data_IF_600493004910
#
_entry.id   IF_600493004910
#
_cell.length_a   1.000
_cell.length_b   1.000
_cell.length_c   1.000
_cell.angle_alpha   90.00
_cell.angle_beta   90.00
_cell.angle_gamma   90.00
#
_symmetry.space_group_name_H-M   'P 1'
#
loop_
_entity.id
_entity.type
_entity.pdbx_description
1 polymer ?
#
# COMPACT_ATOMS: atom_id res chain seq x y z
N UNK A 1 82.71 -78.48 5.47
CA UNK A 1 81.53 -77.87 5.75
C UNK A 1 81.66 -76.73 5.69
N UNK A 2 80.76 -75.70 4.75
CA UNK A 2 80.83 -74.25 5.70
C UNK A 2 79.23 -73.85 6.35
N UNK A 3 79.56 -73.26 7.09
CA UNK A 3 78.47 -72.53 7.92
C UNK A 3 77.80 -72.16 7.30
N UNK A 4 76.15 -72.09 8.04
CA UNK A 4 74.73 -71.61 7.36
C UNK A 4 74.48 -70.33 7.58
N UNK A 5 74.36 -69.32 6.16
CA UNK A 5 73.84 -67.95 6.41
C UNK A 5 72.48 -67.81 6.58
N UNK A 6 72.14 -67.52 7.68
CA UNK A 6 70.67 -67.20 7.73
C UNK A 6 70.37 -65.55 7.96
N UNK A 7 69.55 -65.59 6.41
CA UNK A 7 68.96 -64.00 6.06
C UNK A 7 68.30 -63.70 7.15
N UNK A 8 67.95 -62.68 7.59
CA UNK A 8 66.77 -61.87 8.35
C UNK A 8 66.34 -61.01 7.62
N UNK A 9 65.42 -61.98 7.22
CA UNK A 9 63.81 -61.48 6.71
C UNK A 9 63.03 -60.70 7.65
N UNK A 10 63.52 -59.05 7.87
CA UNK A 10 62.60 -57.99 9.07
C UNK A 10 61.49 -57.81 8.26
N UNK A 11 60.61 -58.53 8.20
CA UNK A 11 59.14 -57.99 8.24
C UNK A 11 58.87 -57.19 8.76
N UNK A 12 58.51 -56.24 8.54
CA UNK A 12 58.17 -55.09 9.86
C UNK A 12 56.49 -55.77 9.86
N UNK A 13 56.07 -55.68 11.53
CA UNK A 13 54.97 -56.53 11.48
C UNK A 13 53.62 -55.96 11.52
N UNK A 14 52.71 -56.63 10.22
CA UNK A 14 51.64 -56.08 10.36
C UNK A 14 50.56 -55.07 11.39
N UNK A 15 50.84 -55.61 12.45
CA UNK A 15 50.28 -55.65 13.63
C UNK A 15 50.57 -53.99 14.20
N UNK A 16 51.64 -53.23 13.32
CA UNK A 16 51.87 -51.92 13.25
C UNK A 16 50.62 -51.01 12.61
N UNK A 17 50.23 -51.48 11.60
CA UNK A 17 49.68 -50.98 10.21
C UNK A 17 47.55 -50.40 11.31
N UNK A 18 47.55 -50.84 11.94
CA UNK A 18 46.44 -50.60 12.73
C UNK A 18 46.37 -49.33 13.55
N UNK A 19 47.43 -49.45 14.36
CA UNK A 19 47.87 -47.97 14.99
C UNK A 19 47.92 -46.74 14.26
N UNK A 20 48.92 -46.99 13.30
CA UNK A 20 49.35 -45.81 12.07
C UNK A 20 48.18 -45.51 11.38
N UNK A 21 47.42 -46.58 10.97
CA UNK A 21 45.87 -45.79 10.44
C UNK A 21 44.59 -45.42 11.44
N UNK A 22 45.03 -45.69 12.98
CA UNK A 22 44.08 -45.20 13.61
C UNK A 22 44.48 -43.57 13.80
N UNK A 23 45.44 -43.15 13.92
CA UNK A 23 46.36 -41.91 14.30
C UNK A 23 46.40 -41.25 12.51
N UNK A 24 46.41 -41.30 11.50
CA UNK A 24 46.09 -40.64 10.35
C UNK A 24 44.47 -40.95 10.41
N UNK A 25 43.60 -41.51 10.65
CA UNK A 25 42.56 -41.43 10.68
C UNK A 25 41.77 -40.17 11.73
N UNK A 26 42.60 -39.98 12.54
CA UNK A 26 42.50 -38.83 14.00
C UNK A 26 43.38 -37.62 13.75
N UNK A 27 44.26 -37.53 12.86
CA UNK A 27 44.81 -36.74 12.07
C UNK A 27 44.05 -36.17 11.23
N UNK A 28 43.40 -36.77 9.99
CA UNK A 28 42.32 -36.62 8.99
C UNK A 28 41.81 -35.96 9.88
N UNK A 29 40.66 -36.63 10.55
CA UNK A 29 38.97 -36.24 11.27
C UNK A 29 39.71 -34.52 11.75
N UNK A 30 40.64 -34.73 12.66
CA UNK A 30 41.47 -33.30 13.23
C UNK A 30 41.87 -31.95 12.50
N UNK A 31 42.45 -32.25 11.29
CA UNK A 31 42.55 -31.45 10.07
C UNK A 31 40.92 -30.81 9.53
N UNK A 32 40.15 -31.81 9.69
CA UNK A 32 38.57 -31.94 8.63
C UNK A 32 37.92 -30.09 9.84
N UNK A 33 38.11 -31.33 11.20
CA UNK A 33 37.54 -30.49 12.51
C UNK A 33 38.36 -29.00 12.42
N UNK A 34 39.51 -28.79 12.33
CA UNK A 34 39.57 -27.31 11.98
C UNK A 34 39.39 -26.45 10.74
N UNK A 35 39.19 -27.38 9.39
CA UNK A 35 38.95 -26.53 8.65
C UNK A 35 37.46 -25.86 8.08
N UNK A 36 36.63 -26.35 8.63
CA UNK A 36 35.37 -26.16 8.65
C UNK A 36 34.61 -24.80 9.42
N UNK A 37 35.58 -24.65 10.47
CA UNK A 37 35.27 -23.06 11.32
C UNK A 37 35.83 -21.88 10.84
N UNK A 38 34.92 -21.53 10.72
CA UNK A 38 35.45 -19.90 10.14
C UNK A 38 35.60 -19.17 11.27
N UNK A 39 35.80 -17.26 10.94
CA UNK A 39 35.61 -16.70 11.99
C UNK A 39 34.89 -16.35 13.17
N UNK A 40 35.24 -15.97 14.30
CA UNK A 40 34.44 -15.46 15.46
C UNK A 40 34.17 -14.04 15.79
N UNK A 41 33.12 -13.71 15.79
CA UNK A 41 32.61 -12.01 15.41
C UNK A 41 31.88 -11.32 16.52
N UNK A 42 31.75 -10.70 17.20
CA UNK A 42 30.92 -9.57 18.14
C UNK A 42 30.24 -8.60 17.41
N UNK A 43 28.80 -9.29 18.08
CA UNK A 43 27.77 -8.31 17.47
C UNK A 43 26.87 -7.44 18.96
N UNK A 44 27.20 -6.51 18.70
CA UNK A 44 26.57 -5.27 19.78
C UNK A 44 25.21 -5.28 19.68
N UNK A 45 23.67 -5.14 20.63
CA UNK A 45 22.74 -5.25 20.59
C UNK A 45 22.50 -4.57 21.63
N UNK A 46 21.11 -3.39 21.81
CA UNK A 46 20.61 -2.84 22.28
C UNK A 46 19.75 -4.05 23.33
N UNK A 47 19.51 -5.07 22.92
CA UNK A 47 18.25 -6.24 23.63
C UNK A 47 19.08 -7.21 23.31
N UNK A 48 18.83 -8.06 24.19
CA UNK A 48 19.16 -10.02 23.83
C UNK A 48 17.87 -10.55 23.68
N UNK A 49 16.64 -10.30 23.63
CA UNK A 49 15.07 -10.51 23.57
C UNK A 49 15.08 -11.42 23.01
N UNK A 50 14.74 -13.01 22.92
CA UNK A 50 14.50 -14.32 21.57
C UNK A 50 16.00 -14.75 21.31
N UNK A 51 17.53 -14.20 22.07
CA UNK A 51 18.22 -15.07 21.63
C UNK A 51 18.64 -15.80 22.45
N UNK A 52 18.88 -17.27 22.06
CA UNK A 52 18.73 -18.33 23.21
C UNK A 52 20.25 -18.68 22.91
N UNK A 53 21.19 -19.57 24.24
CA UNK A 53 22.46 -19.79 24.21
C UNK A 53 22.06 -21.58 24.50
N UNK A 54 21.62 -22.16 23.98
CA UNK A 54 20.97 -23.18 24.21
C UNK A 54 21.84 -24.25 24.88
N UNK A 55 21.49 -24.84 25.73
CA UNK A 55 22.14 -26.24 26.59
C UNK A 55 23.03 -26.81 25.31
N UNK A 56 22.62 -27.05 24.23
CA UNK A 56 23.25 -28.15 23.14
C UNK A 56 23.63 -27.94 22.02
N UNK A 57 24.39 -27.93 20.81
CA UNK A 57 24.09 -27.14 19.60
C UNK A 57 23.11 -27.08 18.98
N UNK A 58 22.26 -27.84 18.32
CA UNK A 58 21.14 -27.69 18.06
C UNK A 58 20.04 -26.60 18.61
N UNK A 59 20.12 -25.99 19.99
CA UNK A 59 19.72 -25.11 20.30
C UNK A 59 19.95 -23.40 20.53
N UNK A 60 20.82 -23.22 19.82
CA UNK A 60 21.47 -22.03 19.56
C UNK A 60 20.71 -21.76 18.66
N UNK A 61 20.96 -19.80 19.25
CA UNK A 61 20.49 -19.11 18.27
C UNK A 61 21.17 -18.77 16.79
N UNK A 62 20.52 -19.43 15.44
CA UNK A 62 21.38 -19.35 14.32
C UNK A 62 21.06 -17.84 13.64
N UNK A 63 22.53 -17.98 13.15
CA UNK A 63 23.01 -16.69 12.79
C UNK A 63 22.20 -17.01 10.79
N UNK A 64 21.88 -16.22 9.78
CA UNK A 64 21.04 -16.87 8.79
C UNK A 64 21.23 -15.31 7.74
N UNK A 65 21.46 -16.07 6.00
CA UNK A 65 21.37 -14.92 4.85
C UNK A 65 20.26 -15.77 4.27
N UNK A 66 19.80 -14.98 3.62
CA UNK A 66 18.16 -16.20 2.61
C UNK A 66 18.40 -17.39 3.21
N UNK A 67 18.00 -17.47 4.24
CA UNK A 67 17.32 -18.77 4.77
C UNK A 67 18.42 -19.55 4.51
N UNK A 68 19.44 -19.12 4.41
CA UNK A 68 21.21 -20.15 4.78
C UNK A 68 21.47 -19.81 6.30
N UNK A 69 21.70 -21.05 6.79
CA UNK A 69 22.80 -20.59 7.79
C UNK A 69 24.63 -20.77 7.71
N UNK A 70 24.91 -19.67 8.32
CA UNK A 70 25.77 -19.01 8.56
C UNK A 70 26.97 -19.01 9.31
N UNK A 71 26.36 -19.22 10.89
CA UNK A 71 26.95 -18.91 12.10
C UNK A 71 25.74 -19.51 13.30
N UNK A 72 26.67 -19.71 14.33
CA UNK A 72 25.71 -19.94 15.05
C UNK A 72 26.12 -19.09 16.67
N UNK A 73 25.42 -18.39 17.19
CA UNK A 73 25.82 -17.60 18.89
C UNK A 73 26.27 -18.73 19.57
N UNK A 74 27.93 -18.12 20.20
CA UNK A 74 28.29 -19.22 21.39
C UNK A 74 28.23 -18.48 22.43
N UNK A 75 28.56 -17.15 22.33
CA UNK A 75 27.71 -16.77 24.07
C UNK A 75 27.21 -15.45 23.81
N UNK A 76 26.73 -15.10 25.39
CA UNK A 76 25.78 -13.91 25.44
C UNK A 76 26.45 -13.15 26.55
N UNK A 77 26.86 -12.15 26.59
CA UNK A 77 27.26 -11.30 27.77
C UNK A 77 26.54 -9.58 27.59
N UNK A 78 26.96 -8.73 28.86
CA UNK A 78 26.61 -7.50 29.17
C UNK A 78 27.99 -6.85 28.40
N UNK A 79 28.10 -5.28 27.89
CA UNK A 79 28.80 -4.45 27.78
C UNK A 79 29.60 -4.23 29.19
N UNK A 80 30.83 -3.90 29.42
CA UNK A 80 30.97 -3.02 30.76
C UNK A 80 30.52 -2.27 31.33
N UNK A 81 30.16 -1.73 30.60
CA UNK A 81 28.80 -0.23 30.63
C UNK A 81 27.92 -0.70 30.79
N UNK A 82 27.17 -2.21 30.81
CA UNK A 82 25.89 -2.14 30.76
C UNK A 82 25.36 -2.19 30.21
N UNK A 83 25.32 -0.75 29.24
CA UNK A 83 24.40 -0.18 28.21
C UNK A 83 24.05 -1.21 26.92
N UNK A 84 24.91 -2.36 26.21
CA UNK A 84 24.65 -3.04 25.74
C UNK A 84 25.11 -4.51 25.66
N UNK A 85 23.96 -5.59 25.06
CA UNK A 85 24.09 -6.92 24.97
C UNK A 85 25.55 -7.19 23.80
N UNK A 86 26.51 -8.18 24.43
CA UNK A 86 27.50 -8.90 23.15
C UNK A 86 26.90 -9.94 23.34
N UNK A 87 26.72 -10.46 21.37
CA UNK A 87 26.88 -11.36 21.15
C UNK A 87 28.34 -12.17 20.59
N UNK A 88 28.68 -13.23 21.42
CA UNK A 88 29.74 -13.48 20.36
C UNK A 88 29.56 -14.88 20.20
N UNK A 89 29.83 -14.75 17.85
CA UNK A 89 29.31 -16.02 17.28
C UNK A 89 30.53 -16.79 16.75
N UNK A 90 30.33 -17.61 16.56
CA UNK A 90 31.28 -18.82 15.85
C UNK A 90 30.43 -18.86 13.75
N UNK A 91 31.21 -18.50 13.15
CA UNK A 91 30.81 -18.26 11.57
C UNK A 91 31.35 -19.45 10.82
N UNK A 92 30.04 -19.92 10.04
CA UNK A 92 31.01 -21.08 9.08
C UNK A 92 32.31 -19.95 8.21
N UNK A 93 33.35 -21.11 7.43
CA UNK A 93 34.17 -20.34 6.33
C UNK A 93 33.48 -19.74 5.47
N UNK A 94 32.30 -20.32 4.67
CA UNK A 94 31.56 -19.49 3.87
C UNK A 94 30.94 -18.28 4.21
N UNK A 95 31.13 -17.66 5.41
CA UNK A 95 30.71 -16.32 5.41
C UNK A 95 31.34 -15.35 5.51
N UNK A 96 32.81 -15.65 5.44
CA UNK A 96 34.09 -14.84 5.34
C UNK A 96 34.09 -13.66 4.12
N UNK A 97 33.58 -14.21 3.38
CA UNK A 97 33.46 -12.87 2.41
C UNK A 97 32.53 -11.84 2.53
N UNK A 98 30.98 -12.75 3.41
CA UNK A 98 29.99 -11.44 3.83
C UNK A 98 30.48 -10.84 4.61
N UNK A 99 31.56 -10.84 5.77
CA UNK A 99 31.53 -10.26 6.62
C UNK A 99 32.53 -9.23 6.68
N UNK A 100 31.97 -8.27 5.86
CA UNK A 100 32.24 -6.49 5.71
C UNK A 100 32.06 -5.56 6.66
N UNK A 101 32.65 -4.57 6.38
CA UNK A 101 32.59 -3.62 7.65
C UNK A 101 31.09 -2.53 7.61
N UNK A 102 30.66 -3.05 6.75
CA UNK A 102 28.61 -2.51 6.71
C UNK A 102 28.01 -3.75 6.66
N UNK A 103 28.06 -4.68 6.91
CA UNK A 103 27.29 -5.63 7.22
C UNK A 103 26.31 -5.41 7.94
N UNK A 104 25.59 -5.86 7.84
CA UNK A 104 24.05 -5.33 8.86
C UNK A 104 23.54 -6.85 9.56
N UNK A 105 23.40 -6.60 10.89
CA UNK A 105 22.92 -7.67 11.97
C UNK A 105 21.51 -7.37 12.26
N UNK A 106 20.41 -8.48 12.27
CA UNK A 106 19.26 -7.89 13.03
C UNK A 106 18.51 -8.84 13.95
N UNK A 107 18.05 -9.12 15.24
CA UNK A 107 17.38 -10.31 15.46
C UNK A 107 15.57 -10.28 15.01
N UNK A 108 15.73 -11.72 13.98
CA UNK A 108 14.34 -12.08 13.44
C UNK A 108 13.52 -13.10 14.63
N UNK A 109 12.37 -12.46 15.38
CA UNK A 109 10.97 -13.16 16.24
C UNK A 109 10.37 -13.50 15.62
N UNK A 110 9.74 -14.86 15.45
CA UNK A 110 8.63 -15.36 14.90
C UNK A 110 7.54 -14.12 15.33
N UNK A 111 6.61 -13.82 14.17
CA UNK A 111 5.55 -13.03 14.77
C UNK A 111 4.32 -14.21 14.69
N UNK A 112 3.74 -14.09 15.92
CA UNK A 112 2.63 -14.75 16.42
C UNK A 112 1.76 -14.16 15.53
N UNK A 113 0.85 -14.58 14.06
CA UNK A 113 -0.19 -14.37 13.50
C UNK A 113 -1.28 -15.14 13.77
N UNK A 114 -2.47 -14.77 13.84
CA UNK A 114 -3.95 -14.87 14.72
C UNK A 114 -4.08 -16.27 13.29
N UNK A 115 -3.71 -16.29 12.17
CA UNK A 115 -4.20 -17.22 11.10
C UNK A 115 -3.62 -18.82 11.05
N UNK A 116 -5.28 -18.60 11.73
CA UNK A 116 -4.82 -20.52 11.26
C UNK A 116 -4.68 -21.33 12.28
N UNK A 117 -5.50 -21.72 13.17
CA UNK A 117 -5.83 -22.94 14.03
C UNK A 117 -5.54 -24.29 13.50
N UNK A 118 -4.55 -24.86 12.62
CA UNK A 118 -4.48 -26.23 12.05
C UNK A 118 -2.54 -26.58 12.19
N UNK A 119 -2.15 -27.29 13.49
CA UNK A 119 -1.39 -28.02 13.74
C UNK A 119 -0.64 -27.28 14.76
N UNK A 120 -0.85 -27.82 15.92
CA UNK A 120 -0.13 -27.11 17.35
C UNK A 120 0.83 -28.23 16.94
N UNK A 121 1.91 -28.91 16.36
CA UNK A 121 2.84 -29.12 16.51
C UNK A 121 4.23 -29.53 15.67
N UNK A 122 4.16 -28.27 14.97
CA UNK A 122 5.83 -27.51 14.72
C UNK A 122 6.12 -26.55 15.60
N UNK A 123 6.77 -27.35 16.59
CA UNK A 123 7.57 -26.34 17.61
C UNK A 123 8.48 -25.25 16.62
N UNK A 124 8.12 -24.49 17.27
CA UNK A 124 8.82 -22.94 17.53
C UNK A 124 10.08 -23.06 16.99
N UNK A 125 10.36 -22.59 15.76
CA UNK A 125 12.00 -22.40 15.65
C UNK A 125 12.09 -20.75 16.06
N UNK A 126 12.99 -21.13 17.21
CA UNK A 126 13.18 -20.01 18.16
C UNK A 126 13.69 -18.54 17.17
N UNK A 127 13.92 -17.53 17.67
CA UNK A 127 14.34 -16.49 17.04
C UNK A 127 15.91 -16.78 16.77
N UNK A 128 16.20 -16.02 15.65
CA UNK A 128 17.50 -16.15 14.67
C UNK A 128 17.97 -14.76 14.37
N UNK A 129 19.30 -14.64 13.87
CA UNK A 129 19.87 -13.47 13.50
C UNK A 129 20.23 -13.35 11.91
N UNK A 130 19.37 -13.10 11.26
CA UNK A 130 19.52 -11.96 10.11
C UNK A 130 21.06 -11.38 10.07
N UNK A 131 21.63 -11.63 9.13
CA UNK A 131 22.19 -10.83 8.43
C UNK A 131 22.09 -10.32 7.10
N UNK A 132 22.74 -9.05 6.22
CA UNK A 132 22.64 -8.53 5.25
C UNK A 132 24.06 -7.94 4.64
N UNK A 133 25.01 -8.73 3.74
CA UNK A 133 26.02 -7.88 3.39
C UNK A 133 26.19 -6.82 2.98
N UNK A 134 27.29 -6.22 3.01
CA UNK A 134 27.04 -4.17 2.16
C UNK A 134 27.89 -5.07 1.15
N UNK A 135 28.95 -3.32 0.86
CA UNK A 135 30.09 -3.45 -0.22
C UNK A 135 31.22 -3.33 0.35
N UNK A 136 31.07 -3.04 1.23
CA UNK A 136 32.87 -2.61 1.68
C UNK A 136 33.59 -4.10 1.84
N UNK A 137 35.09 -3.65 1.72
CA UNK A 137 36.20 -5.23 2.00
C UNK A 137 35.59 -5.89 2.82
N UNK A 138 35.67 -7.45 2.89
CA UNK A 138 36.00 -8.29 3.44
C UNK A 138 36.97 -8.57 5.05
N UNK A 139 36.20 -8.71 6.21
CA UNK A 139 37.49 -9.62 6.95
C UNK A 139 37.03 -8.81 8.21
N UNK A 140 35.89 -7.86 8.30
CA UNK A 140 35.44 -7.37 9.71
C UNK A 140 35.12 -8.54 10.91
N UNK A 141 34.92 -7.93 12.35
CA UNK A 141 34.93 -8.94 13.12
C UNK A 141 33.88 -8.51 13.74
N UNK A 142 33.92 -6.87 14.48
CA UNK A 142 32.62 -6.33 14.87
C UNK A 142 31.64 -5.59 14.51
N UNK A 143 30.69 -5.60 14.83
CA UNK A 143 28.73 -5.23 14.53
C UNK A 143 28.45 -4.72 15.19
N UNK A 144 27.58 -3.69 14.83
CA UNK A 144 26.40 -3.42 15.71
C UNK A 144 25.29 -3.80 14.81
N UNK A 145 24.41 -4.27 15.62
CA UNK A 145 23.12 -5.04 15.69
C UNK A 145 22.00 -3.82 15.36
N UNK A 146 20.83 -4.28 14.78
CA UNK A 146 19.98 -3.33 14.55
C UNK A 146 18.81 -3.73 15.30
N UNK A 147 17.98 -2.70 15.74
CA UNK A 147 16.86 -3.20 16.28
C UNK A 147 15.94 -3.85 15.32
N UNK A 148 15.80 -3.34 14.68
CA UNK A 148 14.96 -3.51 13.60
C UNK A 148 15.28 -3.66 12.24
N UNK A 149 14.78 -5.04 11.42
CA UNK A 149 14.87 -5.93 10.75
C UNK A 149 15.47 -4.19 9.46
N UNK A 150 16.30 -4.32 8.52
CA UNK A 150 16.47 -3.24 7.22
C UNK A 150 15.36 -3.83 6.21
N UNK A 151 14.81 -2.68 6.04
CA UNK A 151 13.83 -2.88 4.53
C UNK A 151 14.20 -4.02 3.85
N UNK A 152 13.17 -4.33 3.33
CA UNK A 152 13.45 -5.75 2.38
C UNK A 152 14.27 -5.56 1.01
N UNK A 153 14.43 -4.33 0.93
CA UNK A 153 15.72 -3.75 0.03
C UNK A 153 17.27 -5.49 0.29
N UNK A 154 17.57 -6.00 -0.43
CA UNK A 154 18.53 -6.51 -0.48
C UNK A 154 18.28 -8.33 -0.32
N UNK A 155 17.39 -8.80 0.42
CA UNK A 155 16.29 -10.12 0.96
C UNK A 155 15.58 -10.84 -0.42
N UNK A 156 14.98 -9.46 -0.87
CA UNK A 156 13.44 -10.21 -1.83
C UNK A 156 13.59 -8.68 -3.21
N UNK A 157 13.67 -9.42 -4.31
CA UNK A 157 13.76 -7.83 -5.65
C UNK A 157 12.26 -7.58 -5.43
N UNK A 158 12.43 -5.89 -5.53
CA UNK A 158 11.30 -5.23 -5.59
C UNK A 158 11.37 -3.81 -5.88
N UNK A 159 10.53 -3.10 -6.18
CA UNK A 159 10.15 -1.39 -6.20
C UNK A 159 9.86 -1.14 -5.29
N UNK A 160 10.22 0.36 -4.67
CA UNK A 160 9.43 1.57 -3.97
C UNK A 160 9.38 2.40 -4.71
N UNK A 161 7.76 2.26 -4.22
CA UNK A 161 6.87 4.12 -4.27
C UNK A 161 6.58 4.46 -3.01
N UNK A 162 6.68 6.02 -3.01
CA UNK A 162 5.89 6.96 -2.18
C UNK A 162 4.69 7.35 -2.18
N UNK A 163 4.12 7.09 -0.96
CA UNK A 163 2.47 7.40 -1.48
C UNK A 163 2.21 8.83 -0.06
N UNK A 164 1.31 10.11 -0.68
CA UNK A 164 1.28 10.76 -0.16
C UNK A 164 0.21 11.19 0.70
N UNK A 165 -0.11 11.51 1.48
CA UNK A 165 -1.53 11.88 2.00
C UNK A 165 -1.51 13.27 3.03
N UNK A 166 -2.39 14.08 2.89
CA UNK A 166 -2.69 14.71 3.92
C UNK A 166 -3.05 14.49 5.62
N UNK A 167 -3.05 13.26 5.78
CA UNK A 167 -3.01 12.94 7.51
C UNK A 167 -2.52 11.91 7.44
N UNK A 168 -2.00 10.87 8.33
CA UNK A 168 -1.46 10.00 8.48
C UNK A 168 -2.78 8.92 8.70
N UNK A 169 -2.20 7.78 7.87
CA UNK A 169 -3.52 6.55 8.55
C UNK A 169 -3.20 6.18 9.43
N UNK A 170 -4.16 5.18 9.71
CA UNK A 170 -4.30 3.93 11.03
C UNK A 170 -3.81 2.56 10.19
N UNK A 171 -2.16 2.92 9.73
CA UNK A 171 -1.34 1.76 9.03
C UNK A 171 -0.43 2.19 10.14
N UNK A 172 0.35 0.52 10.14
CA UNK A 172 1.26 -0.06 11.02
C UNK A 172 2.47 0.31 10.04
N UNK A 173 3.48 0.17 10.23
CA UNK A 173 4.74 -0.46 9.86
C UNK A 173 4.61 -1.37 9.09
N UNK A 174 5.28 -2.30 7.80
CA UNK A 174 5.03 -3.70 7.45
C UNK A 174 3.02 -4.21 7.23
N UNK A 175 2.09 -3.66 7.22
CA UNK A 175 1.48 -3.57 6.51
C UNK A 175 1.17 -3.81 5.31
N UNK A 176 0.43 -4.67 4.78
CA UNK A 176 0.25 -5.41 3.61
C UNK A 176 -0.33 -4.45 2.44
N UNK A 177 0.68 -4.41 1.29
CA UNK A 177 -0.08 -4.14 -0.02
C UNK A 177 -0.58 -4.75 -0.84
N UNK A 178 -1.99 -4.85 -1.42
CA UNK A 178 -2.88 -5.70 -2.01
C UNK A 178 -2.73 -5.41 -3.87
N UNK A 179 -3.14 -5.90 -4.44
CA UNK A 179 -3.68 -5.94 -5.43
C UNK A 179 -4.55 -7.09 -6.26
N UNK A 180 -5.87 -6.66 -6.24
CA UNK A 180 -7.02 -7.54 -6.87
C UNK A 180 -6.84 -8.62 -5.57
N UNK A 181 -6.84 -8.57 -4.14
CA UNK A 181 -6.76 -9.45 -3.15
C UNK A 181 -5.70 -10.23 -2.93
N UNK A 182 -4.61 -10.13 -3.82
CA UNK A 182 -3.38 -10.96 -3.36
C UNK A 182 -2.04 -9.95 -2.69
N UNK A 183 -1.33 -10.04 -1.98
CA UNK A 183 -0.55 -9.57 -1.24
C UNK A 183 0.90 -9.16 -2.36
N UNK A 184 0.95 -8.32 -2.46
CA UNK A 184 1.98 -7.69 -3.48
C UNK A 184 3.12 -6.97 -2.83
N UNK A 185 3.14 -6.30 -1.59
CA UNK A 185 4.12 -5.90 -1.08
C UNK A 185 3.58 -5.12 0.18
N UNK A 186 4.37 -4.35 0.94
CA UNK A 186 4.34 -4.39 2.45
C UNK A 186 4.42 -2.27 2.62
N UNK A 187 3.95 -2.12 3.51
CA UNK A 187 4.95 -0.49 4.07
C UNK A 187 5.94 -0.71 4.83
N UNK A 188 7.12 0.23 4.22
CA UNK A 188 8.58 -0.01 4.87
C UNK A 188 8.46 0.90 5.91
N UNK A 189 8.52 2.46 5.48
CA UNK A 189 7.93 3.37 6.88
C UNK A 189 7.18 4.32 6.11
N UNK A 190 7.04 5.73 7.53
CA UNK A 190 6.41 6.61 7.38
C UNK A 190 7.26 8.13 7.91
N UNK A 191 7.25 9.35 6.83
CA UNK A 191 7.51 10.15 7.16
C UNK A 191 6.93 11.65 6.91
N UNK A 192 7.27 12.50 8.04
CA UNK A 192 6.40 13.95 7.89
C UNK A 192 7.22 14.24 7.63
N UNK A 193 6.56 15.37 6.67
CA UNK A 193 7.33 16.16 5.67
C UNK A 193 7.47 17.78 6.29
N UNK A 194 8.59 18.38 6.75
CA UNK A 194 8.82 19.39 7.99
C UNK A 194 8.65 20.69 6.73
N UNK A 195 8.09 20.77 5.26
CA UNK A 195 7.60 21.75 4.77
C UNK A 195 6.66 21.98 4.80
N UNK A 196 5.80 21.05 4.31
CA UNK A 196 4.12 21.10 3.96
C UNK A 196 2.82 20.35 4.86
N UNK A 197 4.35 19.48 5.96
CA UNK A 197 3.30 18.99 6.96
C UNK A 197 2.25 17.71 6.02
N UNK A 198 3.04 17.36 4.75
CA UNK A 198 2.10 16.29 4.25
C UNK A 198 2.92 15.11 4.76
N UNK A 199 2.26 14.05 5.07
CA UNK A 199 2.60 12.52 5.31
C UNK A 199 2.94 11.40 4.15
N UNK A 200 4.41 11.43 3.93
CA UNK A 200 4.82 10.48 2.70
C UNK A 200 5.18 8.65 3.47
N UNK A 201 4.28 7.62 2.64
CA UNK A 201 4.50 6.51 3.64
C UNK A 201 5.31 5.88 1.95
N UNK A 202 6.26 5.42 2.43
CA UNK A 202 6.81 4.83 1.73
C UNK A 202 6.62 2.93 1.47
N UNK A 203 6.42 2.41 0.39
CA UNK A 203 5.51 0.97 0.42
C UNK A 203 6.53 0.11 -0.21
N UNK A 204 6.81 -0.89 -0.40
CA UNK A 204 7.54 -2.07 -1.24
C UNK A 204 7.15 -3.06 -1.66
N UNK A 205 7.25 -2.86 -2.95
CA UNK A 205 6.45 -3.81 -3.90
C UNK A 205 7.53 -5.00 -4.40
N UNK A 206 6.84 -6.32 -4.29
CA UNK A 206 7.18 -7.11 -4.69
C UNK A 206 7.47 -7.41 -6.40
N UNK A 207 8.92 -7.94 -7.00
CA UNK A 207 8.77 -8.34 -8.25
C UNK A 207 8.00 -10.07 -8.52
N UNK A 208 7.21 -10.45 -9.14
CA UNK A 208 7.28 -9.85 -10.65
C UNK A 208 6.08 -8.04 -10.41
N UNK A 209 5.56 -8.08 -9.26
CA UNK A 209 4.06 -7.25 -9.40
C UNK A 209 4.37 -5.51 -9.31
N UNK A 210 6.00 -5.58 -8.98
CA UNK A 210 6.17 -4.11 -9.46
C UNK A 210 5.54 -3.39 -10.44
N UNK A 211 6.12 -4.37 -11.87
CA UNK A 211 5.22 -3.71 -12.95
C UNK A 211 3.71 -3.54 -12.92
N UNK A 212 3.04 -3.59 -12.37
CA UNK A 212 2.26 -3.40 -12.55
C UNK A 212 1.81 -1.96 -12.12
N UNK A 213 2.56 -1.33 -11.32
CA UNK A 213 2.17 0.25 -10.99
C UNK A 213 2.80 1.20 -12.27
N UNK A 214 2.00 1.85 -12.82
CA UNK A 214 1.80 2.84 -13.56
C UNK A 214 1.18 4.61 -12.95
N UNK A 215 1.35 5.31 -13.88
CA UNK A 215 1.35 6.40 -13.66
C UNK A 215 -0.18 6.63 -12.67
N UNK A 216 -1.12 6.51 -13.81
CA UNK A 216 -2.38 6.34 -13.57
C UNK A 216 -2.84 5.28 -12.11
N UNK A 217 -1.99 4.66 -11.30
CA UNK A 217 -2.16 3.78 -10.47
C UNK A 217 -2.78 4.63 -9.33
N UNK A 218 -4.05 4.02 -8.56
CA UNK A 218 -3.93 4.58 -7.29
C UNK A 218 -4.24 4.22 -6.23
N UNK A 219 -4.07 4.37 -5.12
CA UNK A 219 -3.88 3.47 -3.65
C UNK A 219 -4.56 4.31 -2.76
N UNK A 220 -5.04 3.52 -1.96
CA UNK A 220 -6.27 3.84 -1.20
C UNK A 220 -6.21 2.68 0.12
N UNK A 221 -6.95 3.06 1.51
CA UNK A 221 -6.98 2.24 2.68
C UNK A 221 -7.81 1.72 2.34
N UNK A 222 -7.83 -0.12 2.41
CA UNK A 222 -9.09 -0.75 2.61
C UNK A 222 -9.01 -0.25 4.32
N UNK A 223 -10.30 0.29 3.73
CA UNK A 223 -11.33 0.00 5.47
C UNK A 223 -12.32 -1.18 5.22
N UNK A 224 -12.09 -1.86 6.65
CA UNK A 224 -12.12 -2.90 7.13
C UNK A 224 -13.99 -3.29 7.29
N UNK A 225 -14.21 -1.98 7.50
CA UNK A 225 -16.10 -2.42 7.15
C UNK A 225 -16.60 -1.00 6.22
N UNK A 226 -17.12 -1.27 5.84
CA UNK A 226 -17.70 -0.13 4.60
C UNK A 226 -19.40 -0.69 4.44
N UNK A 227 -20.02 0.29 5.00
CA UNK A 227 -21.83 -0.23 5.04
C UNK A 227 -22.55 1.21 4.24
N UNK A 228 -22.79 1.02 2.90
CA UNK A 228 -23.45 1.62 2.41
C UNK A 228 -24.62 1.40 2.19
N UNK A 229 -25.21 2.42 2.39
CA UNK A 229 -26.79 2.28 2.46
C UNK A 229 -27.53 2.96 0.82
N UNK A 230 -27.73 2.33 -0.11
CA UNK A 230 -28.30 2.80 -1.69
C UNK A 230 -30.03 2.34 -1.81
N UNK A 231 -30.06 2.49 -3.12
CA UNK A 231 -31.63 2.06 -3.29
C UNK A 231 -31.72 0.36 -3.48
N UNK A 232 -30.44 -0.44 -3.57
CA UNK A 232 -30.82 -1.34 -3.42
C UNK A 232 -30.43 -2.11 -2.01
N UNK A 233 -30.49 -1.20 -0.83
CA UNK A 233 -30.48 -1.74 0.67
C UNK A 233 -29.08 -1.71 1.17
N UNK A 234 -29.12 -2.00 2.51
CA UNK A 234 -27.75 -2.30 3.11
C UNK A 234 -26.82 -3.24 2.07
N UNK A 235 -25.66 -2.09 1.24
CA UNK A 235 -24.43 -3.07 1.32
C UNK A 235 -23.28 -3.35 2.08
N UNK A 236 -22.93 -4.17 2.21
CA UNK A 236 -21.94 -4.17 3.61
C UNK A 236 -20.54 -4.69 3.36
N UNK A 237 -20.00 -4.43 2.57
CA UNK A 237 -18.45 -4.87 2.14
C UNK A 237 -17.94 -5.17 3.22
N UNK A 238 -16.97 -6.33 3.86
CA UNK A 238 -16.22 -6.61 5.44
C UNK A 238 -14.95 -6.89 4.31
N UNK A 239 -14.23 -6.66 4.51
CA UNK A 239 -12.90 -6.80 4.56
C UNK A 239 -12.16 -7.88 5.76
N UNK A 240 -11.30 -8.89 5.41
CA UNK A 240 -11.13 -9.71 6.89
C UNK A 240 -10.83 -9.01 7.96
N UNK A 241 -11.14 -9.74 9.29
CA UNK A 241 -10.16 -9.35 10.41
C UNK A 241 -9.13 -9.25 10.52
N UNK A 242 -8.19 -9.73 10.11
CA UNK A 242 -6.64 -9.23 9.86
C UNK A 242 -6.66 -7.77 9.05
N UNK A 243 -6.77 -7.09 7.87
CA UNK A 243 -7.10 -6.00 7.75
C UNK A 243 -7.42 -4.48 8.49
N UNK A 244 -8.32 -5.51 9.37
CA UNK A 244 -8.96 -4.47 9.94
C UNK A 244 -8.09 -3.86 11.32
N UNK A 245 -7.12 -4.42 11.59
CA UNK A 245 -6.38 -4.74 12.88
C UNK A 245 -4.81 -3.69 12.31
N UNK A 246 -4.78 -3.67 11.37
CA UNK A 246 -2.67 -3.60 11.13
C UNK A 246 -3.39 -2.19 9.72
N UNK A 247 -4.15 -2.00 9.46
CA UNK A 247 -4.48 -1.46 8.34
C UNK A 247 -3.96 -2.10 6.77
N UNK A 248 -4.60 -1.77 5.72
CA UNK A 248 -4.15 -2.52 4.53
C UNK A 248 -4.33 -1.25 3.89
N UNK A 249 -3.16 -1.61 1.89
CA UNK A 249 -3.54 -0.57 1.42
C UNK A 249 -3.73 -1.17 0.13
N UNK A 250 -4.62 -0.78 -0.75
CA UNK A 250 -5.15 -1.50 -1.75
C UNK A 250 -4.20 -0.40 -3.04
N UNK A 251 -3.91 -1.00 -4.39
CA UNK A 251 -4.06 -0.65 -5.38
C UNK A 251 -4.90 -1.10 -6.88
N UNK A 252 -5.14 -0.19 -7.37
CA UNK A 252 -5.72 -0.76 -9.24
C UNK A 252 -4.77 0.16 -9.48
N UNK A 253 -4.82 -0.45 -10.80
CA UNK A 253 -4.00 0.68 -12.33
C UNK A 253 -5.27 0.59 -13.39
N UNK A 254 -5.99 1.38 -13.89
CA UNK A 254 -6.91 1.63 -14.90
C UNK A 254 -6.57 0.98 -15.94
N UNK A 255 -7.52 0.20 -16.52
CA UNK A 255 -7.44 0.03 -17.87
C UNK A 255 -6.71 0.24 -19.10
N UNK A 256 -7.13 1.84 -19.10
CA UNK A 256 -6.15 2.92 -19.72
C UNK A 256 -4.97 3.28 -19.18
N UNK A 257 -4.57 3.22 -17.98
CA UNK A 257 -3.15 3.66 -17.34
C UNK A 257 -2.13 2.34 -17.84
N UNK A 258 -2.90 1.14 -18.17
CA UNK A 258 -2.27 -0.39 -18.28
C UNK A 258 -1.45 -0.04 -19.36
N UNK A 259 -1.62 0.50 -20.66
CA UNK A 259 -0.85 1.01 -21.56
C UNK A 259 0.11 1.80 -21.70
N UNK A 260 0.09 3.25 -20.70
CA UNK A 260 1.48 3.56 -20.27
C UNK A 260 2.87 2.85 -19.56
N UNK A 261 4.20 3.50 -19.70
CA UNK A 261 5.22 2.72 -19.34
C UNK A 261 5.27 2.73 -17.94
N UNK A 262 5.92 1.54 -17.24
CA UNK A 262 6.47 1.41 -15.49
C UNK A 262 6.73 2.50 -14.72
N UNK A 263 6.01 2.22 -14.09
CA UNK A 263 6.55 3.59 -12.71
C UNK A 263 8.00 3.54 -12.46
N UNK A 264 8.93 4.43 -12.50
CA UNK A 264 10.43 4.30 -11.99
C UNK A 264 10.40 3.95 -10.82
N UNK A 265 11.51 3.56 -9.85
CA UNK A 265 11.26 3.27 -8.27
C UNK A 265 11.30 5.18 -8.14
N UNK A 266 10.85 5.17 -6.79
CA UNK A 266 10.66 6.53 -6.21
C UNK A 266 9.11 7.66 -6.27
N UNK A 267 8.58 7.22 -7.77
CA UNK A 267 7.42 7.56 -8.01
C UNK A 267 6.56 7.73 -7.22
N UNK A 268 5.93 9.25 -7.08
CA UNK A 268 5.00 10.03 -5.74
C UNK A 268 3.47 9.06 -6.40
N UNK A 269 2.36 9.29 -5.34
CA UNK A 269 1.17 8.56 -5.87
C UNK A 269 0.72 9.14 -4.74
N UNK A 270 -0.64 9.41 -4.65
CA UNK A 270 -1.58 9.90 -3.46
C UNK A 270 -1.79 8.89 -2.64
N UNK A 271 -2.09 8.10 -1.45
CA UNK A 271 -3.11 7.52 -0.61
C UNK A 271 -4.22 8.32 -0.80
N UNK A 272 -5.08 7.65 -1.08
CA UNK A 272 -6.43 8.43 -0.72
C UNK A 272 -7.14 7.55 0.39
N UNK A 273 -8.42 8.18 1.15
CA UNK A 273 -9.18 7.80 2.06
C UNK A 273 -9.79 6.28 2.28
N UNK A 274 -10.18 6.15 0.57
CA UNK A 274 -11.34 4.87 0.79
C UNK A 274 -10.74 4.73 -0.92
N UNK A 275 -11.79 3.42 -1.42
CA UNK A 275 -11.98 3.29 -2.68
C UNK A 275 -12.37 4.50 -3.75
N UNK A 276 -13.37 5.12 -2.80
CA UNK A 276 -14.58 5.96 -3.58
C UNK A 276 -13.91 7.19 -3.97
N UNK A 277 -12.98 8.00 -3.23
CA UNK A 277 -12.06 9.13 -3.07
C UNK A 277 -11.01 8.82 -3.86
N UNK A 278 -10.51 7.77 -4.27
CA UNK A 278 -9.52 7.74 -5.25
C UNK A 278 -10.54 7.42 -6.68
N UNK A 279 -11.43 6.74 -6.95
CA UNK A 279 -12.19 6.98 -8.22
C UNK A 279 -12.78 8.30 -8.31
N UNK A 280 -12.95 9.13 -7.66
CA UNK A 280 -13.65 10.14 -7.56
C UNK A 280 -12.53 11.39 -7.82
N UNK A 281 -10.97 10.77 -7.90
CA UNK A 281 -9.88 11.76 -8.18
C UNK A 281 -9.78 11.48 -9.68
N UNK A 282 -9.76 10.03 -10.34
CA UNK A 282 -9.49 9.87 -11.34
C UNK A 282 -9.82 10.87 -12.40
N UNK A 283 -11.00 11.52 -12.02
CA UNK A 283 -11.67 12.42 -13.08
C UNK A 283 -10.84 13.92 -13.06
N UNK A 284 -9.83 14.65 -13.29
CA UNK A 284 -9.42 15.92 -12.81
C UNK A 284 -9.73 17.13 -13.37
N UNK A 285 -10.34 16.95 -14.43
CA UNK A 285 -11.64 17.94 -14.73
C UNK A 285 -12.68 17.87 -14.24
N UNK A 286 -13.11 18.88 -14.05
CA UNK A 286 -14.56 19.36 -13.53
C UNK A 286 -14.89 20.52 -13.79
N UNK A 287 -16.18 20.55 -14.40
CA UNK A 287 -16.73 21.60 -15.00
C UNK A 287 -17.70 21.91 -14.14
N UNK A 288 -18.14 23.30 -13.58
CA UNK A 288 -18.98 23.55 -12.39
C UNK A 288 -19.97 24.69 -12.69
N UNK A 289 -21.00 24.58 -12.35
CA UNK A 289 -22.36 25.14 -13.17
C UNK A 289 -22.90 25.72 -11.56
N UNK A 290 -23.85 26.63 -11.95
CA UNK A 290 -24.47 27.38 -10.52
C UNK A 290 -25.98 26.72 -10.69
N UNK A 291 -26.81 26.29 -9.86
CA UNK A 291 -28.51 25.54 -10.31
C UNK A 291 -28.85 26.41 -9.34
N UNK A 292 -30.11 27.10 -9.57
CA UNK A 292 -30.97 27.35 -8.43
C UNK A 292 -32.23 27.05 -8.58
N UNK A 293 -32.87 26.34 -7.58
CA UNK A 293 -34.07 25.64 -7.52
C UNK A 293 -35.34 26.13 -6.79
N UNK A 294 -36.70 26.14 -7.14
CA UNK A 294 -37.79 26.93 -6.76
C UNK A 294 -37.77 26.13 -5.30
N UNK A 295 -37.60 26.41 -4.15
CA UNK A 295 -38.25 25.73 -2.91
C UNK A 295 -37.31 25.32 -2.08
N UNK A 296 -37.28 25.14 -0.74
CA UNK A 296 -36.38 24.61 -0.01
C UNK A 296 -36.04 23.00 -0.24
N UNK A 297 -34.18 23.73 -0.31
CA UNK A 297 -33.72 22.33 -0.68
C UNK A 297 -33.10 21.29 0.32
N UNK A 298 -34.11 21.02 1.03
CA UNK A 298 -34.10 19.72 1.95
C UNK A 298 -33.71 18.54 1.82
N UNK A 299 -32.95 17.70 2.03
CA UNK A 299 -32.02 16.60 1.47
C UNK A 299 -31.29 16.80 0.46
N UNK A 300 -30.72 18.02 0.48
CA UNK A 300 -29.27 18.18 -0.81
C UNK A 300 -28.17 18.28 0.47
N UNK A 301 -27.56 17.54 -0.06
CA UNK A 301 -25.86 17.92 0.66
C UNK A 301 -24.57 17.71 -0.16
N UNK A 302 -23.77 18.71 0.39
CA UNK A 302 -22.35 18.63 -0.85
C UNK A 302 -22.17 17.11 -1.09
N UNK A 303 -21.89 16.79 -2.47
CA UNK A 303 -21.76 15.49 -2.41
C UNK A 303 -22.92 15.05 -3.32
N UNK A 304 -23.54 15.00 -3.08
CA UNK A 304 -25.16 14.96 -3.45
C UNK A 304 -24.91 14.74 -5.58
N UNK A 305 -25.43 13.24 -5.40
CA UNK A 305 -24.88 13.35 -6.81
C UNK A 305 -25.92 13.81 -8.04
N UNK A 306 -25.12 14.53 -8.91
CA UNK A 306 -25.54 14.95 -10.38
C UNK A 306 -26.16 13.86 -11.17
N UNK A 307 -26.77 13.32 -11.78
CA UNK A 307 -27.08 12.51 -12.93
C UNK A 307 -27.91 12.76 -14.15
N UNK A 308 -27.41 12.43 -15.22
CA UNK A 308 -28.66 12.30 -16.41
C UNK A 308 -28.65 11.14 -16.81
N UNK A 309 -30.40 10.64 -17.03
CA UNK A 309 -31.16 9.16 -17.37
C UNK A 309 -30.37 8.90 -15.94
N UNK A 310 -30.02 8.64 -15.13
CA UNK A 310 -29.78 7.59 -14.10
C UNK A 310 -28.03 7.47 -14.12
N UNK A 311 -27.56 8.11 -14.55
CA UNK A 311 -26.11 7.95 -14.72
C UNK A 311 -25.48 8.89 -14.00
N UNK A 312 -24.53 8.54 -12.95
CA UNK A 312 -24.00 9.79 -12.43
C UNK A 312 -22.70 10.32 -12.99
N UNK A 313 -22.81 11.58 -13.52
CA UNK A 313 -22.09 12.76 -14.04
C UNK A 313 -21.18 13.21 -13.48
N UNK A 314 -21.52 13.53 -12.09
CA UNK A 314 -20.91 14.95 -11.33
C UNK A 314 -21.93 14.58 -9.57
N UNK A 315 -21.75 16.01 -9.26
CA UNK A 315 -21.80 16.01 -7.64
C UNK A 315 -22.13 17.36 -7.45
N UNK A 316 -22.73 17.79 -6.47
CA UNK A 316 -22.83 19.36 -5.48
C UNK A 316 -21.89 19.11 -4.77
N UNK A 317 -20.95 20.71 -5.49
CA UNK A 317 -19.38 20.73 -4.40
C UNK A 317 -20.38 22.18 -3.70
N UNK A 318 -20.90 22.79 -3.60
CA UNK A 318 -21.32 23.78 -2.52
C UNK A 318 -22.62 24.03 -2.53
N UNK A 319 -23.17 24.67 -1.48
CA UNK A 319 -24.55 25.40 -1.33
C UNK A 319 -24.24 26.65 -0.59
N UNK A 320 -24.36 27.48 -1.02
CA UNK A 320 -24.50 28.99 -0.76
C UNK A 320 -25.82 29.65 -0.40
N UNK A 321 -26.03 30.43 0.43
CA UNK A 321 -27.43 31.03 0.63
C UNK A 321 -27.11 32.39 0.74
N UNK A 322 -27.41 33.28 -0.43
CA UNK A 322 -27.68 34.32 -1.04
C UNK A 322 -28.58 35.41 -0.48
N UNK A 323 -28.21 36.36 -0.10
CA UNK A 323 -29.67 37.43 -0.19
C UNK A 323 -29.36 38.48 -1.29
N UNK A 324 -30.76 38.51 -2.31
CA UNK A 324 -30.95 39.10 -2.99
C UNK A 324 -31.39 40.64 -2.81
N UNK A 325 -30.68 41.39 -2.90
CA UNK A 325 -31.06 42.74 -2.32
C UNK A 325 -31.91 43.55 -3.25
N UNK A 326 -31.89 43.29 -4.91
CA UNK A 326 -32.85 43.47 -5.26
C UNK A 326 -34.25 42.73 -5.37
N UNK A 327 -34.67 41.31 -5.06
CA UNK A 327 -35.82 40.82 -4.80
C UNK A 327 -36.28 40.59 -3.70
N UNK A 328 -35.40 41.68 -2.45
CA UNK A 328 -35.23 40.82 -0.83
C UNK A 328 -35.79 39.86 -0.65
N UNK A 329 -35.02 38.68 -1.37
CA UNK A 329 -35.22 37.30 -0.93
C UNK A 329 -34.11 36.63 -0.68
N UNK A 330 -33.64 35.57 -0.58
CA UNK A 330 -32.91 34.69 0.43
C UNK A 330 -32.92 33.21 -1.28
N UNK A 331 -32.13 33.09 -2.02
CA UNK A 331 -32.18 32.04 -2.50
C UNK A 331 -31.11 31.02 -2.11
N UNK A 332 -31.22 30.17 -2.66
CA UNK A 332 -30.18 28.98 -2.49
C UNK A 332 -29.12 28.36 -3.50
N UNK A 333 -28.06 29.25 -4.14
CA UNK A 333 -27.56 28.47 -5.24
C UNK A 333 -26.92 27.36 -5.06
N UNK A 334 -26.77 26.22 -5.62
CA UNK A 334 -25.78 24.92 -5.61
C UNK A 334 -24.95 25.13 -6.34
N UNK A 335 -23.60 24.98 -6.08
CA UNK A 335 -22.90 24.66 -7.40
C UNK A 335 -22.55 23.20 -7.52
N UNK A 336 -22.69 23.34 -8.72
CA UNK A 336 -22.07 21.48 -9.32
C UNK A 336 -21.44 21.12 -9.77
N UNK A 337 -20.63 20.14 -9.80
CA UNK A 337 -19.34 19.74 -10.65
C UNK A 337 -19.76 18.45 -11.77
N UNK A 338 -19.63 18.94 -12.95
CA UNK A 338 -19.68 17.43 -14.20
C UNK A 338 -18.55 17.42 -14.69
N UNK A 339 -18.16 16.10 -14.86
CA UNK A 339 -17.38 15.14 -15.10
C UNK A 339 -17.06 15.12 -16.54
N UNK A 340 -16.63 15.89 -17.61
CA UNK A 340 -17.51 15.66 -19.19
C UNK A 340 -16.83 14.10 -19.32
N UNK A 341 -15.81 13.58 -18.99
CA UNK A 341 -15.33 12.27 -19.29
C UNK A 341 -16.01 11.45 -19.42
N UNK A 342 -16.86 11.38 -18.71
CA UNK A 342 -18.00 10.21 -18.41
C UNK A 342 -18.98 10.34 -19.46
N UNK A 343 -19.01 12.10 -20.25
CA UNK A 343 -19.87 11.90 -21.47
C UNK A 343 -19.29 11.52 -23.17
N UNK A 344 -19.83 10.65 -23.16
CA UNK A 344 -18.72 10.19 -25.36
C UNK A 344 -19.87 10.85 -25.86
N UNK A 345 -18.89 11.14 -26.52
CA UNK A 345 -19.89 11.67 -27.98
C UNK A 345 -19.35 11.34 -28.88
N UNK A 346 -19.79 10.17 -29.94
CA UNK A 346 -19.52 9.65 -30.92
C UNK A 346 -19.15 10.50 -32.10
N UNK A 347 -18.01 9.92 -32.93
CA UNK A 347 -17.53 10.79 -33.89
C UNK A 347 -16.21 11.97 -33.50
N UNK A 348 -16.57 12.55 -32.10
CA UNK A 348 -15.85 13.83 -31.53
C UNK A 348 -14.66 13.01 -30.62
N UNK A 349 -13.35 13.53 -30.82
CA UNK A 349 -12.14 13.51 -30.02
C UNK A 349 -12.51 14.11 -28.48
N UNK A 350 -12.14 12.40 -28.00
CA UNK A 350 -12.34 12.82 -26.22
C UNK A 350 -12.18 14.39 -25.94
N UNK A 351 -12.98 14.74 -24.45
CA UNK A 351 -12.45 16.56 -23.94
C UNK A 351 -10.97 16.05 -23.24
N UNK A 352 -10.53 17.17 -23.19
CA UNK A 352 -8.82 16.90 -22.57
C UNK A 352 -9.00 16.82 -21.67
N UNK A 353 -7.80 15.99 -21.04
CA UNK A 353 -7.80 15.78 -19.63
C UNK A 353 -7.07 16.83 -19.02
N UNK A 354 -6.04 17.36 -19.65
CA UNK A 354 -4.62 18.23 -18.84
C UNK A 354 -5.42 19.40 -19.18
N UNK A 355 -6.28 20.28 -20.22
CA UNK A 355 -6.60 21.12 -19.91
C UNK A 355 -7.98 22.17 -19.57
N UNK A 356 -8.01 22.74 -18.38
CA UNK A 356 -9.10 22.46 -17.68
C UNK A 356 -10.22 23.69 -18.57
N UNK A 357 -9.64 24.70 -19.19
CA UNK A 357 -10.58 25.75 -20.19
C UNK A 357 -11.08 25.35 -21.31
N UNK A 358 -10.09 24.29 -22.01
CA UNK A 358 -11.00 23.73 -23.37
C UNK A 358 -11.56 22.87 -23.02
N UNK A 359 -11.74 21.71 -21.92
CA UNK A 359 -12.82 21.28 -20.90
C UNK A 359 -14.14 21.61 -20.85
N UNK A 360 -13.52 22.94 -20.40
CA UNK A 360 -15.11 23.76 -20.26
C UNK A 360 -15.82 24.50 -21.07
N UNK A 361 -14.99 25.08 -22.18
CA UNK A 361 -15.64 25.83 -23.61
C UNK A 361 -16.36 24.49 -24.03
N UNK A 362 -15.78 22.59 -24.17
CA UNK A 362 -16.50 21.75 -25.00
C UNK A 362 -17.60 21.41 -24.86
N UNK A 363 -17.45 21.16 -22.83
CA UNK A 363 -18.64 21.03 -22.12
C UNK A 363 -19.79 22.11 -22.10
N UNK A 364 -19.40 23.40 -22.07
CA UNK A 364 -20.64 24.48 -22.45
C UNK A 364 -21.31 23.99 -23.50
N UNK A 365 -20.77 23.91 -24.94
CA UNK A 365 -20.82 24.29 -26.35
C UNK A 365 -21.81 22.55 -26.42
N UNK A 366 -21.46 21.30 -25.45
CA UNK A 366 -22.41 20.35 -25.39
C UNK A 366 -23.76 20.89 -24.53
N UNK A 367 -23.61 21.13 -23.26
CA UNK A 367 -25.03 21.32 -22.76
C UNK A 367 -25.96 22.69 -23.06
N UNK A 368 -24.96 23.59 -23.72
CA UNK A 368 -25.74 24.82 -24.78
C UNK A 368 -26.60 23.79 -25.86
N UNK A 369 -26.33 22.62 -26.83
CA UNK A 369 -27.09 21.96 -27.64
C UNK A 369 -28.15 20.93 -27.24
N UNK A 370 -27.94 20.56 -25.94
CA UNK A 370 -28.81 19.84 -24.96
C UNK A 370 -29.85 20.60 -24.26
N UNK A 371 -29.44 22.15 -23.63
CA UNK A 371 -30.58 22.73 -23.21
C UNK A 371 -31.62 23.39 -24.27
N UNK A 372 -31.00 23.63 -25.27
CA UNK A 372 -31.41 23.69 -26.45
C UNK A 372 -32.85 22.72 -26.85
N UNK A 373 -32.75 21.77 -26.43
CA UNK A 373 -33.44 21.07 -26.63
C UNK A 373 -34.32 20.01 -25.45
N UNK A 374 -33.96 21.19 -24.14
CA UNK A 374 -35.01 20.84 -23.55
C UNK A 374 -34.37 20.13 -22.27
N UNK A 375 -33.49 20.30 -21.69
CA UNK A 375 -32.42 19.54 -20.80
C UNK A 375 -32.20 21.07 -19.88
N UNK A 376 -32.84 20.20 -18.80
CA UNK A 376 -33.13 21.27 -17.33
C UNK A 376 -32.88 20.07 -15.78
N UNK A 377 -32.01 21.36 -15.12
CA UNK A 377 -31.73 20.67 -13.87
C UNK A 377 -33.56 20.42 -13.20
N UNK A 378 -33.26 19.11 -12.01
CA UNK A 378 -34.43 19.51 -11.43
C UNK A 378 -33.91 18.74 -10.27
N UNK A 379 -34.62 18.69 -9.22
CA UNK A 379 -34.41 18.48 -7.30
C UNK A 379 -34.94 17.14 -7.78
N UNK A 380 -34.94 15.74 -7.74
CA UNK A 380 -35.19 14.41 -7.77
C UNK A 380 -35.16 13.61 -6.18
N UNK A 381 -35.98 12.73 -5.81
CA UNK A 381 -35.83 12.08 -4.64
C UNK A 381 -35.02 10.85 -5.20
N UNK A 382 -33.96 10.90 -3.92
CA UNK A 382 -33.23 9.24 -4.89
C UNK A 382 -33.73 8.39 -3.50
N UNK A 383 -33.66 8.65 -2.10
CA UNK A 383 -34.37 7.53 -1.39
C UNK A 383 -35.30 8.41 -0.30
N UNK A 384 -36.45 7.93 -0.73
CA UNK A 384 -37.63 8.25 0.04
C UNK A 384 -37.96 7.79 1.38
N UNK A 385 -37.06 7.00 2.06
CA UNK A 385 -36.86 6.22 3.78
C UNK A 385 -36.06 7.29 4.43
N UNK A 386 -35.39 7.95 3.78
CA UNK A 386 -33.74 8.53 4.13
C UNK A 386 -34.25 10.49 4.08
N UNK A 387 -34.83 10.74 3.23
CA UNK A 387 -35.14 11.93 2.46
C UNK A 387 -34.20 12.48 1.80
N UNK A 388 -33.18 11.61 1.51
CA UNK A 388 -31.70 12.47 0.40
C UNK A 388 -32.57 12.72 -1.02
N UNK A 389 -31.43 13.69 -1.89
CA UNK A 389 -32.03 13.83 -3.07
C UNK A 389 -30.79 13.75 -4.03
N UNK A 390 -31.31 13.55 -5.39
CA UNK A 390 -30.29 13.79 -5.99
C UNK A 390 -30.52 15.31 -7.07
N UNK A 391 -29.28 15.45 -8.06
CA UNK A 391 -30.04 16.53 -9.05
C UNK A 391 -29.99 15.92 -10.32
N UNK A 392 -31.44 15.73 -10.99
CA UNK A 392 -31.36 14.77 -12.18
C UNK A 392 -31.44 16.02 -13.15
N UNK A 393 -30.61 15.43 -14.45
CA UNK A 393 -30.56 16.79 -15.44
C UNK A 393 -31.90 15.60 -16.32
N UNK A 394 -33.20 16.51 -16.93
CA UNK A 394 -33.75 15.52 -17.32
C UNK A 394 -34.31 16.28 -18.53
N UNK A 395 -34.68 16.02 -20.00
CA UNK A 395 -35.47 16.92 -20.63
C UNK A 395 -37.07 16.98 -20.25
N UNK A 396 -37.35 17.84 -20.34
CA UNK A 396 -38.96 18.55 -19.69
C UNK A 396 -39.49 18.53 -21.40
N UNK A 397 -40.93 18.28 -21.44
CA UNK A 397 -41.93 18.21 -22.53
C UNK A 397 -42.25 19.54 -22.80
N UNK A 398 -42.26 20.35 -23.53
CA UNK A 398 -42.89 21.78 -23.86
C UNK A 398 -41.74 22.85 -23.26
N UNK A 399 -40.36 23.22 -23.21
CA UNK A 399 -39.19 23.68 -22.41
C UNK A 399 -40.06 25.39 -22.97
N UNK A 400 -39.85 25.66 -21.46
CA UNK A 400 -39.53 27.44 -22.48
C UNK A 400 -38.15 27.83 -22.65
N UNK A 401 -38.11 28.40 -23.82
CA UNK A 401 -36.73 28.50 -24.11
C UNK A 401 -35.70 28.99 -23.28
N UNK A 402 -34.69 28.46 -23.02
CA UNK A 402 -33.67 28.65 -21.79
C UNK A 402 -32.38 28.41 -22.65
N UNK A 403 -31.39 29.19 -21.83
CA UNK A 403 -29.73 29.22 -22.53
C UNK A 403 -29.10 29.39 -21.00
N UNK A 404 -27.86 28.48 -21.58
CA UNK A 404 -26.90 28.90 -20.19
C UNK A 404 -26.47 30.28 -19.78
N UNK A 405 -26.77 30.25 -18.37
CA UNK A 405 -27.01 32.41 -17.94
C UNK A 405 -25.64 32.24 -18.17
N UNK A 406 -24.92 33.43 -18.37
CA UNK A 406 -23.29 33.80 -18.00
C UNK A 406 -23.54 34.61 -16.77
N UNK A 407 -23.71 34.07 -15.81
CA UNK A 407 -23.63 34.53 -14.11
C UNK A 407 -21.76 34.46 -13.78
N UNK A 408 -21.94 34.86 -13.31
CA UNK A 408 -20.27 34.78 -12.38
C UNK A 408 -20.32 34.16 -11.07
N UNK A 409 -19.45 33.26 -10.50
CA UNK A 409 -18.29 32.78 -11.22
C UNK A 409 -18.35 31.50 -12.11
N UNK A 410 -19.56 31.33 -11.99
CA UNK A 410 -20.08 30.00 -12.87
C UNK A 410 -21.36 30.24 -13.81
N UNK A 411 -21.31 29.47 -14.68
CA UNK A 411 -22.46 29.72 -16.19
C UNK A 411 -23.74 29.10 -14.29
N UNK A 412 -25.21 29.63 -15.36
CA UNK A 412 -26.18 29.23 -14.54
C UNK A 412 -26.73 28.34 -15.21
N UNK A 413 -27.11 26.72 -14.61
CA UNK A 413 -27.47 25.77 -15.74
C UNK A 413 -28.94 26.09 -15.47
N UNK A 414 -30.12 25.66 -16.49
CA UNK A 414 -31.60 26.36 -16.48
C UNK A 414 -32.21 25.23 -15.10
N UNK A 415 -32.98 25.87 -14.07
CA UNK A 415 -33.64 24.49 -13.47
C UNK A 415 -35.24 24.67 -14.00
N UNK A 416 -35.69 23.17 -13.67
CA UNK A 416 -37.50 23.39 -13.52
C UNK A 416 -37.55 22.77 -11.94
N UNK A 417 -39.39 23.38 -12.08
CA UNK A 417 -39.52 22.45 -10.53
C UNK A 417 -39.81 21.12 -10.18
N UNK A 418 -39.13 20.62 -8.99
CA UNK A 418 -38.62 19.20 -9.06
C UNK A 418 -40.21 18.37 -8.98
N UNK A 419 -39.58 17.18 -9.08
CA UNK A 419 -40.40 16.31 -9.11
C UNK A 419 -40.64 15.37 -7.89
N UNK A 420 -41.97 15.71 -6.79
CA UNK A 420 -42.03 15.15 -5.63
C UNK A 420 -43.64 15.60 -5.57
N UNK A 421 -44.36 14.96 -4.09
CA UNK A 421 -45.31 14.85 -3.54
C UNK A 421 -46.07 16.13 -3.46
N UNK A 422 -44.65 17.41 -3.57
CA UNK A 422 -45.19 18.56 -2.64
C UNK A 422 -45.75 19.93 -3.83
N UNK A 423 -45.74 19.48 -5.14
CA UNK A 423 -45.93 19.30 -6.09
C UNK A 423 -47.47 19.07 -6.59
N UNK A 424 -47.72 17.74 -6.37
CA UNK A 424 -48.88 17.30 -6.55
C UNK A 424 -49.96 18.17 -5.47
N UNK A 425 -49.08 18.34 -4.00
CA UNK A 425 -49.85 19.26 -3.32
C UNK A 425 -50.59 20.46 -3.71
N UNK A 426 -49.58 21.32 -3.96
CA UNK A 426 -49.30 22.10 -4.61
C UNK A 426 -50.82 22.53 -6.20
N UNK A 427 -50.65 21.46 -6.79
CA UNK A 427 -51.46 21.10 -8.28
C UNK A 427 -53.06 20.96 -7.81
N UNK A 428 -52.88 20.41 -6.15
CA UNK A 428 -54.24 19.91 -5.98
C UNK A 428 -55.11 21.22 -5.08
N UNK A 429 -54.33 21.95 -5.09
CA UNK A 429 -54.96 23.50 -4.14
C UNK A 429 -55.13 24.56 -4.98
N UNK A 430 -54.26 24.25 -6.33
CA UNK A 430 -54.77 25.69 -7.21
C UNK A 430 -55.73 25.29 -8.18
#
# INVERSE_FOLDING_TARGET
MPPPRLRPWAGLPWIWAVPVIALVIAAWLGLRTISDRGPVITISFANAEGIELGRNEAARTTIRYKNVELGRVASLGLSDDKSSVVVTAEMRREAEPLLRSDTKFWVVRPRLGFSGISGLSTLVSGAYIGMLPGEQPSGARDFRGLDNPPPAQGLVNGKIFALTTERMPAISDAAPVYFHGVQVGEVMDHTLSDKDGTVSVNVFIYQPHSTLIRPGSQFWIAAGVEATIGTQGLQVETETLQTLLSGAIVFETPPDALTEAESPPGSKFTLYRDRKSAADSADPVRVSYQVSFPGPLHGMAIGTPVELRGIPIGRVSALRLEYDRASEDIRVPATIEISPHRIAIPGEAPIPRDDPNAATEATNRLFERLIAKGLRARLAPDNLLIGSRIVDLEFIENPTPAQLGQTQPYPEFPTAPGSGLGEIARSASA
#
